data_IF_832330945899
#
_entry.id   IF_832330945899
#
_cell.length_a   1.000
_cell.length_b   1.000
_cell.length_c   1.000
_cell.angle_alpha   90.00
_cell.angle_beta   90.00
_cell.angle_gamma   90.00
#
_symmetry.space_group_name_H-M   'P 1'
#
loop_
_entity.id
_entity.type
_entity.pdbx_description
1 polymer ?
#
# COMPACT_ATOMS: atom_id res chain seq x y z
N UNK A 1 2.98 11.70 1.58
CA UNK A 1 2.59 11.00 0.40
C UNK A 1 3.49 10.24 -0.12
N UNK A 2 2.78 9.10 -0.52
CA UNK A 2 3.82 7.70 -1.12
C UNK A 2 3.49 7.60 -2.46
N UNK A 3 4.72 7.12 -3.08
CA UNK A 3 4.50 7.23 -4.51
C UNK A 3 4.77 5.93 -4.97
N UNK A 4 4.84 5.31 -6.32
CA UNK A 4 4.61 4.11 -6.79
C UNK A 4 6.33 3.63 -6.46
N UNK A 5 7.14 4.70 -6.35
CA UNK A 5 8.56 3.71 -6.27
C UNK A 5 8.93 3.42 -4.62
N UNK A 6 8.26 4.06 -4.12
CA UNK A 6 8.48 3.93 -2.23
C UNK A 6 7.74 2.63 -2.55
N UNK A 7 6.76 2.45 -2.60
CA UNK A 7 5.66 0.97 -2.57
C UNK A 7 6.39 0.10 -3.39
N UNK A 8 7.08 0.05 -4.71
CA UNK A 8 8.05 -1.05 -5.36
C UNK A 8 9.30 -1.26 -4.04
N UNK A 9 9.44 -0.55 -3.43
CA UNK A 9 10.79 -0.80 -2.39
C UNK A 9 10.69 -1.48 -1.20
N UNK A 10 9.12 -0.98 -0.71
CA UNK A 10 8.32 -1.77 0.68
C UNK A 10 8.06 -3.16 -0.33
N UNK A 11 7.23 -3.33 -0.78
CA UNK A 11 6.76 -4.17 -1.35
C UNK A 11 7.61 -5.37 -2.50
N UNK A 12 9.07 -4.41 -2.44
CA UNK A 12 10.27 -5.51 -3.60
C UNK A 12 11.01 -6.48 -1.93
N UNK A 13 11.69 -7.26 -2.78
CA UNK A 13 12.51 -8.23 -1.76
C UNK A 13 13.82 -9.41 -1.95
N UNK A 14 13.91 -9.76 -1.61
CA UNK A 14 15.67 -10.77 -2.07
C UNK A 14 14.98 -11.71 -2.90
N UNK A 15 15.42 -11.85 -4.24
CA UNK A 15 15.12 -12.83 -5.17
C UNK A 15 16.36 -13.49 -5.16
N UNK A 16 16.27 -15.37 -5.45
CA UNK A 16 17.04 -16.62 -5.64
C UNK A 16 17.52 -16.04 -7.08
N UNK A 17 19.28 -15.95 -7.49
CA UNK A 17 19.53 -15.65 -9.08
C UNK A 17 20.20 -16.83 -9.11
N UNK A 18 19.90 -18.03 -8.60
CA UNK A 18 20.42 -19.57 -8.97
C UNK A 18 22.18 -19.34 -8.28
N UNK A 19 23.21 -19.58 -8.83
CA UNK A 19 24.63 -19.96 -8.65
C UNK A 19 25.22 -18.37 -7.86
N UNK A 20 24.50 -17.03 -8.53
CA UNK A 20 24.94 -15.85 -8.32
C UNK A 20 24.23 -15.61 -6.79
N UNK A 21 25.12 -14.77 -6.00
CA UNK A 21 24.48 -14.25 -4.27
C UNK A 21 22.83 -13.51 -4.81
N UNK A 22 21.79 -13.93 -3.65
CA UNK A 22 20.71 -13.19 -3.71
C UNK A 22 20.88 -11.52 -3.71
N UNK A 23 19.92 -11.10 -4.06
CA UNK A 23 19.86 -9.33 -4.35
C UNK A 23 18.35 -9.09 -4.10
N UNK A 24 18.01 -7.86 -3.66
CA UNK A 24 16.80 -7.10 -3.66
C UNK A 24 16.26 -6.89 -4.88
N UNK A 25 15.37 -7.45 -5.37
CA UNK A 25 14.48 -6.49 -6.47
C UNK A 25 13.41 -5.84 -6.01
N UNK A 26 12.97 -4.67 -6.56
CA UNK A 26 11.87 -4.11 -6.44
C UNK A 26 10.74 -4.95 -7.03
N UNK A 27 9.31 -4.52 -6.42
CA UNK A 27 8.74 -4.89 -6.67
C UNK A 27 7.49 -4.34 -8.21
N UNK A 28 6.60 -4.99 -8.73
CA UNK A 28 5.94 -4.91 -9.84
C UNK A 28 5.40 -3.02 -9.89
N UNK A 29 5.76 -2.11 -10.56
CA UNK A 29 5.33 -1.19 -10.81
C UNK A 29 4.03 -0.72 -11.04
N UNK A 30 3.49 -1.61 -11.93
CA UNK A 30 2.28 -1.39 -13.04
C UNK A 30 1.04 -2.00 -12.02
N UNK A 31 1.81 -2.70 -11.32
CA UNK A 31 0.84 -3.43 -10.38
C UNK A 31 0.08 -2.38 -9.10
N UNK A 32 1.11 -2.11 -8.88
CA UNK A 32 1.31 -0.84 -7.35
C UNK A 32 0.75 0.60 -7.84
N UNK A 33 0.62 0.81 -8.84
CA UNK A 33 -0.15 2.07 -9.99
C UNK A 33 -1.42 1.51 -10.24
N UNK A 34 -1.59 0.33 -11.02
CA UNK A 34 -3.14 0.41 -10.91
C UNK A 34 -4.12 0.26 -9.54
N UNK A 35 -3.04 -0.45 -8.41
CA UNK A 35 -4.09 -0.24 -6.79
C UNK A 35 -4.33 0.72 -6.59
N UNK A 36 -3.10 2.40 -6.41
CA UNK A 36 -3.37 3.60 -6.54
C UNK A 36 -4.32 4.02 -7.05
N UNK A 37 -4.72 3.70 -8.36
CA UNK A 37 -5.55 4.63 -9.17
C UNK A 37 -6.77 3.63 -9.02
N UNK A 38 -6.73 2.67 -8.67
CA UNK A 38 -8.17 1.97 -8.20
C UNK A 38 -8.65 2.68 -6.85
N UNK A 39 -7.96 2.68 -5.89
CA UNK A 39 -8.26 3.49 -4.51
C UNK A 39 -8.72 4.12 -4.72
N UNK A 40 -8.12 5.45 -5.59
CA UNK A 40 -8.21 7.21 -5.92
C UNK A 40 -9.69 7.11 -6.63
N UNK A 41 -10.19 6.16 -7.35
CA UNK A 41 -11.31 6.13 -8.15
C UNK A 41 -12.61 6.04 -6.78
N UNK A 42 -12.16 4.64 -5.74
CA UNK A 42 -12.63 4.79 -4.83
C UNK A 42 -13.34 6.10 -3.51
N UNK A 43 -12.59 6.99 -3.90
CA UNK A 43 -12.31 7.95 -3.17
C UNK A 43 -11.51 7.39 -1.75
N UNK A 44 -10.87 6.68 -1.24
CA UNK A 44 -9.94 5.99 -0.31
C UNK A 44 -8.59 6.69 -0.40
N UNK A 45 -7.94 7.05 -1.58
CA UNK A 45 -6.93 8.06 -2.03
C UNK A 45 -6.99 9.35 -1.96
N UNK A 46 -6.35 10.44 -2.16
CA UNK A 46 -5.98 11.33 -2.76
C UNK A 46 -4.63 12.17 -3.43
N UNK A 47 -4.74 12.97 -4.39
CA UNK A 47 -3.08 13.36 -5.03
C UNK A 47 -2.99 13.95 -3.97
N UNK A 48 -1.91 14.43 -3.65
CA UNK A 48 -0.91 15.51 -3.06
C UNK A 48 -0.43 16.20 -3.85
N UNK A 49 -0.55 17.57 -3.46
CA UNK A 49 0.14 18.69 -4.29
C UNK A 49 1.59 18.51 -4.75
N UNK A 50 2.06 18.24 -3.93
CA UNK A 50 3.67 17.73 -3.77
C UNK A 50 4.61 16.28 -4.34
N UNK A 51 3.17 15.78 -4.94
CA UNK A 51 3.32 14.44 -5.29
C UNK A 51 2.95 13.15 -4.86
N UNK A 52 2.67 12.63 -5.55
CA UNK A 52 2.32 11.05 -4.96
C UNK A 52 0.93 10.64 -4.49
N UNK A 53 0.58 10.20 -3.79
CA UNK A 53 -1.27 9.41 -2.75
C UNK A 53 -1.36 9.68 -1.26
N UNK A 54 -1.75 10.16 -0.41
CA UNK A 54 -2.20 10.36 0.76
C UNK A 54 -4.13 9.84 0.92
N UNK A 55 -3.89 9.22 2.16
CA UNK A 55 -5.36 8.63 2.70
C UNK A 55 -6.17 9.88 2.67
N UNK A 56 -7.17 10.07 2.19
CA UNK A 56 -8.31 10.79 2.85
C UNK A 56 -8.96 10.60 3.78
N UNK A 57 -9.41 11.38 4.78
CA UNK A 57 -10.43 11.75 5.79
C UNK A 57 -11.17 10.93 5.82
N UNK A 58 -12.02 10.59 4.70
CA UNK A 58 -13.07 9.32 5.06
C UNK A 58 -12.19 7.92 4.63
N UNK A 59 -11.14 7.58 4.04
CA UNK A 59 -10.93 6.60 3.67
C UNK A 59 -10.08 6.07 5.16
N UNK A 60 -9.34 6.80 6.09
CA UNK A 60 -9.08 7.03 7.32
C UNK A 60 -9.90 6.70 7.99
N UNK A 61 -11.11 6.92 8.13
CA UNK A 61 -12.56 6.90 9.05
C UNK A 61 -12.76 5.37 9.02
N UNK A 62 -13.21 5.19 7.78
CA UNK A 62 -13.46 3.77 7.64
C UNK A 62 -12.99 2.75 7.48
N UNK A 63 -11.19 2.81 7.54
CA UNK A 63 -10.29 1.90 8.05
C UNK A 63 -10.23 1.87 9.79
N UNK A 64 -9.84 2.66 10.18
CA UNK A 64 -10.48 2.85 12.27
C UNK A 64 -11.80 2.09 12.14
N UNK A 65 -12.83 2.32 11.87
CA UNK A 65 -14.50 1.39 12.05
C UNK A 65 -14.17 0.05 11.83
N UNK A 66 -13.02 -0.40 10.55
CA UNK A 66 -13.34 -1.98 10.20
C UNK A 66 -11.82 -2.33 11.63
N UNK A 67 -11.08 -1.33 11.73
CA UNK A 67 -10.20 -1.97 12.68
C UNK A 67 -10.84 -2.25 14.20
N UNK A 68 -11.65 -1.37 14.44
CA UNK A 68 -12.43 -1.55 16.11
C UNK A 68 -13.09 -2.80 16.05
N UNK A 69 -13.95 -2.92 15.15
CA UNK A 69 -14.61 -4.53 14.75
C UNK A 69 -13.92 -4.97 15.17
N UNK A 70 -12.65 -5.43 14.30
CA UNK A 70 -11.96 -6.84 14.26
C UNK A 70 -10.90 -6.73 15.97
N UNK A 71 -10.88 -5.46 16.17
CA UNK A 71 -10.30 -5.61 17.36
C UNK A 71 -11.45 -6.23 18.58
N UNK A 72 -12.44 -5.56 19.10
CA UNK A 72 -13.72 -6.35 19.35
C UNK A 72 -13.82 -7.40 19.42
N UNK A 73 -14.15 -8.15 17.84
CA UNK A 73 -13.76 -9.64 17.85
C UNK A 73 -12.61 -10.60 18.50
N UNK A 74 -11.67 -10.06 18.01
CA UNK A 74 -10.29 -10.28 19.02
C UNK A 74 -10.16 -10.75 20.13
N UNK A 75 -11.19 -9.75 20.77
CA UNK A 75 -11.24 -9.80 22.36
C UNK A 75 -12.08 -11.07 23.01
N UNK A 76 -13.16 -10.88 22.18
CA UNK A 76 -14.36 -11.95 22.31
C UNK A 76 -13.77 -13.67 22.55
N UNK A 77 -13.03 -13.83 21.46
CA UNK A 77 -12.05 -15.41 21.15
C UNK A 77 -11.15 -15.54 22.06
#
# INVERSE_FOLDING_TARGET
SVGVGALNKVHGGTINRGSRPSHHVDASGSVNRKVLQSLEKIGVLEKEKKGGRKITQDGQRDLDRIAMTLAEESDEE
#
